data_IF_438208402962
#
_entry.id   IF_438208402962
#
_cell.length_a   1.000
_cell.length_b   1.000
_cell.length_c   1.000
_cell.angle_alpha   90.00
_cell.angle_beta   90.00
_cell.angle_gamma   90.00
#
_symmetry.space_group_name_H-M   'P 1'
#
loop_
_entity.id
_entity.type
_entity.pdbx_description
1 polymer ?
#
# COMPACT_ATOMS: atom_id res chain seq x y z
N UNK A 1 -28.77 8.76 -7.22
CA UNK A 1 -27.29 7.82 -6.51
C UNK A 1 -26.20 7.62 -7.37
N UNK A 2 -25.41 7.97 -7.66
CA UNK A 2 -24.09 7.58 -8.64
C UNK A 2 -23.78 6.11 -7.79
N UNK A 3 -23.40 5.51 -8.92
CA UNK A 3 -22.86 4.23 -8.17
C UNK A 3 -21.74 4.18 -7.63
N UNK A 4 -21.64 3.68 -6.23
CA UNK A 4 -20.38 3.29 -5.60
C UNK A 4 -19.71 2.21 -6.65
N UNK A 5 -18.18 2.50 -6.94
CA UNK A 5 -17.07 1.73 -7.46
C UNK A 5 -16.50 1.00 -6.55
N UNK A 6 -16.96 0.06 -6.57
CA UNK A 6 -16.48 -1.08 -5.78
C UNK A 6 -15.03 -1.63 -6.10
N UNK A 7 -14.17 -0.86 -5.90
CA UNK A 7 -12.64 -1.89 -6.34
C UNK A 7 -11.99 -3.25 -5.41
N UNK A 8 -11.21 -3.55 -6.19
CA UNK A 8 -11.11 -4.75 -5.66
C UNK A 8 -9.42 -4.46 -4.95
N UNK A 9 -9.57 -4.80 -3.62
CA UNK A 9 -8.38 -4.13 -3.12
C UNK A 9 -7.99 -5.71 -2.92
N UNK A 10 -6.69 -5.72 -2.47
CA UNK A 10 -6.32 -7.15 -1.79
C UNK A 10 -5.05 -6.43 -0.51
N UNK A 11 -4.47 -7.16 0.35
CA UNK A 11 -3.84 -7.20 1.19
C UNK A 11 -2.39 -7.86 1.22
N UNK A 12 -1.47 -7.49 1.15
CA UNK A 12 0.23 -8.32 0.95
C UNK A 12 0.62 -8.56 2.47
N UNK A 13 0.95 -9.65 2.96
CA UNK A 13 1.73 -9.50 3.88
C UNK A 13 3.35 -9.52 3.63
N UNK A 14 3.70 -8.61 4.53
CA UNK A 14 5.51 -8.62 4.82
C UNK A 14 5.88 -8.80 6.11
N UNK A 15 6.90 -9.38 6.21
CA UNK A 15 7.95 -9.72 7.49
C UNK A 15 7.93 -8.01 8.63
N UNK A 16 7.68 -7.11 7.77
CA UNK A 16 7.72 -5.65 8.31
C UNK A 16 6.35 -4.97 8.83
N UNK A 17 5.04 -5.88 8.14
CA UNK A 17 3.99 -4.99 8.22
C UNK A 17 2.80 -5.98 7.20
N UNK A 18 1.66 -5.09 6.93
CA UNK A 18 0.72 -5.46 5.66
C UNK A 18 0.65 -4.35 4.73
N UNK A 19 0.82 -4.34 4.08
CA UNK A 19 0.18 -3.99 2.48
C UNK A 19 -0.91 -3.72 2.14
N UNK A 20 -1.76 -2.50 1.79
CA UNK A 20 -2.77 -2.85 0.83
C UNK A 20 -2.64 -2.13 -0.42
N UNK A 21 -3.18 -2.72 -1.51
CA UNK A 21 -3.04 -2.08 -2.76
C UNK A 21 -4.28 -2.61 -3.49
N UNK A 22 -4.57 -1.59 -4.57
CA UNK A 22 -5.71 -2.05 -5.55
C UNK A 22 -5.43 -3.37 -6.49
N UNK A 23 -6.03 -4.16 -7.19
CA UNK A 23 -5.64 -5.09 -7.88
C UNK A 23 -5.17 -5.25 -8.86
N UNK A 24 -4.79 -3.50 -9.30
CA UNK A 24 -4.34 -3.41 -10.50
C UNK A 24 -2.64 -3.00 -10.29
N UNK A 25 -1.99 -3.06 -9.36
CA UNK A 25 -0.50 -3.27 -8.57
C UNK A 25 -0.40 -1.43 -7.72
N UNK A 26 -1.48 -1.21 -7.15
CA UNK A 26 -1.07 0.64 -7.13
C UNK A 26 -1.27 0.66 -5.61
N UNK A 27 -0.31 0.68 -4.79
CA UNK A 27 -0.17 0.68 -3.44
C UNK A 27 -0.52 1.95 -2.56
N UNK A 28 -1.76 1.39 -1.41
CA UNK A 28 -2.43 2.83 -0.57
C UNK A 28 -2.37 2.84 0.34
N UNK A 29 -1.93 2.19 1.26
CA UNK A 29 -2.02 2.07 2.57
C UNK A 29 -0.66 1.18 3.02
N UNK A 30 0.15 1.25 3.73
CA UNK A 30 1.24 0.04 4.57
C UNK A 30 0.40 0.24 6.54
N UNK A 31 0.39 -1.20 6.67
CA UNK A 31 -0.13 -1.00 7.92
C UNK A 31 1.15 -1.50 8.82
N UNK A 32 1.40 -1.18 10.02
CA UNK A 32 2.69 -2.02 11.01
C UNK A 32 1.94 -2.60 12.04
N UNK A 33 2.92 -3.57 12.82
CA UNK A 33 2.71 -3.93 13.84
C UNK A 33 1.97 -3.59 15.26
N UNK A 34 2.34 -2.20 15.18
CA UNK A 34 2.40 -1.54 15.94
C UNK A 34 0.38 -0.62 16.10
N UNK A 35 0.08 -0.92 15.26
CA UNK A 35 -1.36 -0.44 14.42
C UNK A 35 -0.82 0.98 14.14
N UNK A 36 0.58 1.22 13.48
CA UNK A 36 0.39 3.16 12.82
C UNK A 36 0.26 2.47 11.15
N UNK A 37 -0.70 3.48 10.41
CA UNK A 37 -0.92 3.47 9.19
C UNK A 37 0.09 4.30 8.28
N UNK A 38 0.42 4.16 7.41
CA UNK A 38 1.15 5.47 6.49
C UNK A 38 0.34 5.39 4.78
N UNK A 39 -0.23 6.04 4.84
CA UNK A 39 -1.12 6.36 3.20
C UNK A 39 0.49 6.84 2.16
N UNK A 40 0.40 5.73 1.56
CA UNK A 40 1.04 5.95 0.49
C UNK A 40 0.89 6.47 -0.79
N UNK A 41 -0.60 6.61 -1.37
CA UNK A 41 -1.30 6.72 -2.87
C UNK A 41 -0.19 7.86 -3.67
N UNK A 42 0.38 9.17 -3.08
CA UNK A 42 1.23 9.79 -3.95
C UNK A 42 3.15 9.72 -3.51
N UNK A 43 2.97 8.16 -3.50
CA UNK A 43 4.36 8.39 -2.68
C UNK A 43 4.73 7.24 -3.73
N UNK A 44 6.22 6.90 -4.69
CA UNK A 44 6.71 5.92 -5.57
C UNK A 44 7.24 4.96 -4.31
N UNK A 45 6.50 4.06 -4.15
CA UNK A 45 7.07 2.91 -2.95
C UNK A 45 6.96 1.81 -4.28
N UNK A 46 8.51 0.59 -3.68
CA UNK A 46 8.99 -0.62 -3.60
C UNK A 46 8.86 -1.00 -2.59
N UNK A 47 7.87 -2.15 -2.01
CA UNK A 47 8.15 -3.18 -1.00
C UNK A 47 8.65 -4.65 -1.32
N UNK A 48 10.04 -4.31 -0.34
CA UNK A 48 10.42 -5.85 -0.38
C UNK A 48 10.18 -6.63 1.52
N UNK A 49 10.82 -7.56 1.33
CA UNK A 49 10.25 -8.57 2.92
C UNK A 49 11.49 -7.78 3.94
N UNK A 50 12.77 -7.21 3.48
CA UNK A 50 13.38 -6.84 4.12
C UNK A 50 13.18 -4.65 4.45
N UNK A 51 12.24 -4.38 3.92
CA UNK A 51 11.82 -3.04 3.93
C UNK A 51 10.99 -2.64 2.53
N UNK A 52 10.98 -1.09 2.87
CA UNK A 52 10.23 0.03 2.27
C UNK A 52 11.23 1.04 1.53
N UNK A 53 11.22 0.64 0.00
CA UNK A 53 11.83 1.94 -1.08
C UNK A 53 11.19 2.88 -1.16
N UNK A 54 11.59 4.37 -0.91
CA UNK A 54 10.92 5.18 -1.09
C UNK A 54 11.63 5.91 -2.40
N UNK A 55 11.06 5.82 -4.03
CA UNK A 55 11.99 6.37 -5.06
C UNK A 55 11.02 7.94 -4.79
N UNK A 56 12.25 8.79 -4.86
CA UNK A 56 12.10 10.09 -5.06
C UNK A 56 11.82 10.32 -6.87
N UNK A 57 10.97 10.77 -7.31
CA UNK A 57 10.57 11.55 -9.09
C UNK A 57 11.25 12.44 -9.09
N UNK A 58 12.33 12.23 -10.04
CA UNK A 58 13.29 13.83 -10.43
C UNK A 58 12.34 15.05 -10.86
#
# INVERSE_FOLDING_TARGET
MEPVSLMAWETVEFPWGVAVRHRKGVWETLLFPDGQEMDVRKMNVILHDNGIEFVEGE
#
